data_IF_070740760654
#
_entry.id   IF_070740760654
#
_cell.length_a   1.000
_cell.length_b   1.000
_cell.length_c   1.000
_cell.angle_alpha   90.00
_cell.angle_beta   90.00
_cell.angle_gamma   90.00
#
_symmetry.space_group_name_H-M   'P 1'
#
loop_
_entity.id
_entity.type
_entity.pdbx_description
1 polymer ?
#
# COMPACT_ATOMS: atom_id res chain seq x y z
N UNK A 1 18.34 19.77 6.25
CA UNK A 1 18.83 18.88 8.04
C UNK A 1 18.39 17.50 7.00
N UNK A 2 19.44 16.94 6.48
CA UNK A 2 18.75 15.52 6.34
C UNK A 2 18.65 14.47 7.71
N UNK A 3 17.90 14.33 7.94
CA UNK A 3 17.34 13.18 8.50
C UNK A 3 17.10 12.21 8.15
N UNK A 4 18.49 11.52 8.00
CA UNK A 4 18.38 9.84 8.13
C UNK A 4 17.75 9.27 8.47
N UNK A 5 16.34 8.64 8.39
CA UNK A 5 15.89 7.93 8.95
C UNK A 5 16.35 6.75 9.26
N UNK A 6 17.33 6.46 9.58
CA UNK A 6 17.69 4.87 9.62
C UNK A 6 17.14 3.98 10.42
N UNK A 7 16.36 3.29 10.23
CA UNK A 7 15.45 2.22 10.92
C UNK A 7 16.10 1.39 11.88
N UNK A 8 16.16 1.50 12.71
CA UNK A 8 16.95 0.62 13.82
C UNK A 8 17.51 -0.47 13.63
N UNK A 9 16.60 -1.33 12.97
CA UNK A 9 16.62 -2.98 12.54
C UNK A 9 16.42 -2.86 11.26
N UNK A 10 16.45 -3.10 10.14
CA UNK A 10 16.03 -3.68 9.07
C UNK A 10 16.98 -4.81 8.68
N UNK A 11 16.05 -6.33 8.20
CA UNK A 11 16.27 -7.10 7.74
C UNK A 11 16.07 -7.45 6.24
N UNK A 12 17.05 -7.64 5.49
CA UNK A 12 16.85 -8.24 4.01
C UNK A 12 16.53 -9.40 3.93
N UNK A 13 15.39 -10.25 3.43
CA UNK A 13 15.13 -11.29 3.09
C UNK A 13 15.03 -11.30 1.73
N UNK A 14 15.37 -12.85 1.44
CA UNK A 14 15.30 -13.34 0.09
C UNK A 14 14.21 -14.37 -0.37
N UNK A 15 13.09 -14.35 -0.46
CA UNK A 15 11.99 -14.79 -0.68
C UNK A 15 11.66 -15.93 -2.05
N UNK A 16 12.43 -17.33 -2.39
CA UNK A 16 11.98 -17.83 -3.44
C UNK A 16 10.24 -17.98 -3.98
N UNK A 17 10.18 -17.64 -4.66
CA UNK A 17 8.28 -17.75 -5.64
C UNK A 17 8.83 -18.65 -6.46
N UNK A 18 9.88 -19.03 -6.84
CA UNK A 18 9.84 -20.11 -8.01
C UNK A 18 11.26 -20.46 -8.21
N UNK A 19 11.66 -21.65 -8.67
CA UNK A 19 12.85 -21.73 -9.09
C UNK A 19 13.72 -21.25 -9.87
N UNK A 20 13.21 -20.01 -10.40
CA UNK A 20 14.10 -18.95 -11.12
C UNK A 20 13.66 -17.67 -10.49
N UNK A 21 12.70 -17.23 -9.69
CA UNK A 21 12.09 -16.03 -9.05
C UNK A 21 12.65 -16.23 -7.28
N UNK A 22 13.38 -14.84 -7.14
CA UNK A 22 13.92 -14.30 -5.93
C UNK A 22 13.41 -13.46 -5.83
N UNK A 23 12.41 -12.60 -4.46
CA UNK A 23 11.81 -11.51 -4.33
C UNK A 23 12.66 -11.34 -3.64
N UNK A 24 13.28 -9.82 -3.56
CA UNK A 24 13.94 -9.32 -2.23
C UNK A 24 12.86 -8.18 -1.18
N UNK A 25 12.44 -8.57 0.06
CA UNK A 25 11.69 -7.85 0.64
C UNK A 25 12.87 -7.79 1.75
N UNK A 26 12.47 -6.19 2.60
CA UNK A 26 12.92 -5.33 3.69
C UNK A 26 11.55 -5.13 4.83
N UNK A 27 12.28 -6.00 5.79
CA UNK A 27 11.96 -6.11 7.21
C UNK A 27 12.20 -5.19 8.11
N UNK A 28 11.34 -4.02 8.19
CA UNK A 28 11.99 -2.80 9.17
C UNK A 28 11.02 -2.88 10.80
N UNK A 29 11.94 -3.31 12.03
CA UNK A 29 11.33 -3.25 12.98
C UNK A 29 11.25 -2.13 14.13
N UNK A 30 10.07 -2.21 14.89
CA UNK A 30 10.41 -1.47 15.89
C UNK A 30 11.51 -1.92 17.02
N UNK A 31 12.09 -0.84 17.68
CA UNK A 31 13.00 -1.59 19.09
C UNK A 31 12.19 -2.28 20.34
N UNK A 32 12.24 -3.54 20.29
CA UNK A 32 12.48 -4.18 21.47
C UNK A 32 11.51 -5.52 21.01
N UNK A 33 11.06 -6.15 21.69
CA UNK A 33 11.36 -7.97 21.79
C UNK A 33 10.01 -8.12 20.71
N UNK A 34 9.15 -7.27 20.58
CA UNK A 34 7.89 -7.23 19.91
C UNK A 34 6.75 -8.50 20.66
N UNK A 35 6.14 -9.73 20.54
CA UNK A 35 5.30 -9.49 19.03
C UNK A 35 5.35 -8.22 18.86
N UNK A 36 5.12 -7.83 17.23
CA UNK A 36 5.18 -6.21 16.66
C UNK A 36 3.42 -6.45 16.46
N UNK A 37 2.51 -5.58 15.60
CA UNK A 37 1.56 -5.78 14.90
C UNK A 37 2.61 -5.51 13.27
N UNK A 38 2.20 -5.59 12.56
CA UNK A 38 2.21 -5.53 11.12
C UNK A 38 2.03 -5.41 10.11
N UNK A 39 2.50 -4.63 9.23
CA UNK A 39 2.03 -4.20 7.69
C UNK A 39 2.64 -4.50 6.42
N UNK A 40 2.23 -5.40 5.71
CA UNK A 40 2.37 -5.46 4.20
C UNK A 40 2.80 -4.66 3.38
N UNK A 41 3.35 -3.89 2.97
CA UNK A 41 3.06 -2.63 2.02
C UNK A 41 3.54 -2.87 0.50
N UNK A 42 2.49 -2.73 -0.27
CA UNK A 42 3.22 -3.33 -1.82
C UNK A 42 3.20 -2.00 -2.40
N UNK A 43 4.17 -1.72 -3.08
CA UNK A 43 4.68 -0.18 -4.01
C UNK A 43 3.70 -0.36 -5.36
N UNK A 44 3.90 0.57 -6.45
CA UNK A 44 2.99 0.74 -7.23
C UNK A 44 3.82 0.14 -8.62
N UNK A 45 3.26 0.40 -9.76
CA UNK A 45 3.72 -0.06 -10.61
C UNK A 45 5.06 1.28 -11.36
N UNK A 46 5.98 0.56 -11.62
CA UNK A 46 7.40 1.49 -11.37
C UNK A 46 7.65 2.17 -10.48
N UNK A 47 7.10 2.31 -9.02
CA UNK A 47 7.12 2.87 -8.08
C UNK A 47 7.82 1.51 -6.83
N UNK A 48 9.22 1.62 -6.91
CA UNK A 48 9.80 1.08 -5.85
C UNK A 48 9.67 1.33 -4.44
N UNK A 49 10.29 -0.09 -3.70
CA UNK A 49 10.22 -0.04 -1.98
C UNK A 49 10.84 0.92 -1.27
N UNK A 50 11.32 1.63 -1.88
CA UNK A 50 12.42 3.16 -1.34
C UNK A 50 11.84 4.29 -1.92
N UNK A 51 10.78 4.50 -2.66
CA UNK A 51 10.50 5.80 -3.14
C UNK A 51 9.64 6.17 -1.76
N UNK A 52 10.26 7.70 -1.81
CA UNK A 52 9.60 8.70 -0.86
C UNK A 52 8.14 8.13 0.04
N UNK A 53 7.62 8.16 -0.32
CA UNK A 53 5.65 7.73 0.34
C UNK A 53 5.52 6.43 0.99
N UNK A 54 6.57 5.63 0.29
CA UNK A 54 6.93 3.72 0.60
C UNK A 54 7.56 4.29 2.19
N UNK A 55 8.89 4.69 1.96
CA UNK A 55 10.31 4.31 2.79
C UNK A 55 9.58 5.43 3.94
N UNK A 56 9.13 7.03 4.22
CA UNK A 56 8.75 7.71 4.99
C UNK A 56 7.39 6.96 6.16
N UNK A 57 6.06 6.52 5.12
CA UNK A 57 5.91 6.10 5.83
C UNK A 57 5.73 4.77 6.39
N UNK A 58 6.47 3.77 6.39
CA UNK A 58 7.35 2.57 6.93
C UNK A 58 8.17 3.40 7.89
N UNK A 59 9.15 4.44 7.83
CA UNK A 59 10.00 4.91 9.02
C UNK A 59 8.78 5.22 10.28
N UNK A 60 8.18 6.00 9.52
CA UNK A 60 6.99 6.41 10.51
C UNK A 60 6.34 5.55 11.67
N UNK A 61 5.78 4.63 10.52
CA UNK A 61 5.33 3.43 11.33
C UNK A 61 5.93 2.58 12.41
N UNK A 62 7.01 2.35 11.95
CA UNK A 62 8.12 1.47 12.78
C UNK A 62 8.41 2.22 14.15
N UNK A 63 8.94 3.45 14.10
CA UNK A 63 8.32 4.34 15.09
C UNK A 63 7.63 4.41 16.17
N UNK A 64 6.50 4.09 16.00
CA UNK A 64 4.77 3.77 16.54
C UNK A 64 4.57 2.03 16.82
N UNK A 65 5.87 1.07 16.68
CA UNK A 65 5.60 -0.33 17.08
C UNK A 65 4.65 -0.97 16.21
N UNK A 66 5.01 -0.78 14.67
CA UNK A 66 4.34 -1.16 13.69
C UNK A 66 5.27 -2.19 12.87
N UNK A 67 5.91 -3.21 13.08
CA UNK A 67 6.73 -4.14 11.99
C UNK A 67 6.30 -3.28 10.27
N UNK A 68 7.01 -3.06 9.48
CA UNK A 68 6.68 -3.22 8.05
C UNK A 68 7.28 -3.80 6.79
N UNK A 69 6.72 -4.58 6.25
CA UNK A 69 7.52 -5.65 5.03
C UNK A 69 7.35 -4.88 3.65
N UNK A 70 8.10 -4.22 3.31
CA UNK A 70 8.40 -3.87 2.01
C UNK A 70 9.01 -4.40 1.03
N UNK A 71 8.68 -4.56 -0.13
CA UNK A 71 9.29 -5.06 -1.21
C UNK A 71 8.86 -4.74 -2.57
N UNK A 72 10.10 -5.09 -3.72
CA UNK A 72 9.94 -4.84 -5.08
C UNK A 72 9.15 -5.76 -5.64
N UNK A 73 8.18 -5.74 -6.82
CA UNK A 73 7.70 -6.40 -7.27
C UNK A 73 9.26 -7.22 -8.63
N UNK A 74 8.58 -8.63 -8.84
CA UNK A 74 9.64 -9.83 -9.50
C UNK A 74 9.88 -8.34 -11.11
N UNK A 75 9.22 -8.19 -11.92
CA UNK A 75 8.99 -8.02 -13.58
C UNK A 75 9.28 -6.41 -13.23
N UNK A 76 9.64 -5.64 -11.94
CA UNK A 76 10.45 -4.27 -11.31
C UNK A 76 11.88 -4.40 -11.69
N UNK A 77 12.17 -5.59 -10.72
CA UNK A 77 13.74 -6.72 -10.25
C UNK A 77 14.06 -6.66 -11.61
N UNK A 78 13.44 -7.62 -12.45
CA UNK A 78 14.44 -7.83 -13.78
C UNK A 78 14.08 -7.20 -14.93
N UNK A 79 13.41 -5.98 -14.83
CA UNK A 79 13.40 -4.91 -15.58
C UNK A 79 12.55 -3.47 -15.26
N UNK A 80 13.53 -2.72 -14.51
CA UNK A 80 12.31 -1.31 -13.86
C UNK A 80 12.00 -0.32 -14.94
N UNK A 81 12.28 -0.05 -16.14
CA UNK A 81 11.70 0.53 -17.38
C UNK A 81 10.30 0.19 -17.91
N UNK A 82 10.78 -1.42 -18.57
CA UNK A 82 9.94 -2.17 -19.17
C UNK A 82 9.24 -3.40 -18.69
N UNK A 83 9.78 -3.59 -17.29
CA UNK A 83 9.05 -4.86 -16.68
C UNK A 83 7.37 -4.71 -16.22
N UNK A 84 6.68 -5.16 -16.90
CA UNK A 84 5.31 -5.61 -16.72
C UNK A 84 4.50 -6.94 -16.08
N UNK A 85 3.79 -6.60 -14.68
CA UNK A 85 3.02 -6.88 -14.44
C UNK A 85 2.24 -8.42 -15.33
N UNK A 86 2.02 -9.70 -14.97
CA UNK A 86 1.48 -10.66 -15.36
C UNK A 86 0.22 -10.09 -15.86
N UNK A 87 -0.43 -11.35 -16.47
CA UNK A 87 -2.04 -10.48 -17.07
C UNK A 87 -2.84 -10.76 -16.47
N UNK A 88 -2.90 -11.80 -15.85
CA UNK A 88 -4.19 -11.93 -14.77
C UNK A 88 -3.59 -11.76 -13.22
N UNK A 89 -2.37 -11.11 -13.26
CA UNK A 89 -1.85 -10.72 -11.63
C UNK A 89 -1.65 -12.08 -11.21
N UNK A 90 -1.52 -12.97 -11.40
CA UNK A 90 -1.20 -14.26 -10.98
C UNK A 90 0.30 -14.45 -10.16
N UNK A 91 1.08 -13.61 -10.83
CA UNK A 91 2.38 -13.68 -10.33
C UNK A 91 3.00 -12.63 -8.93
N UNK A 92 1.84 -11.35 -9.43
CA UNK A 92 2.23 -10.40 -8.56
C UNK A 92 1.55 -10.99 -6.81
N UNK A 93 -0.14 -11.29 -7.01
CA UNK A 93 -0.70 -12.37 -6.25
C UNK A 93 0.37 -13.28 -5.43
N UNK A 94 0.60 -14.12 -5.89
CA UNK A 94 2.00 -15.06 -5.37
C UNK A 94 2.77 -14.64 -4.41
N UNK A 95 3.87 -13.32 -5.59
CA UNK A 95 4.69 -13.00 -4.61
C UNK A 95 4.40 -11.95 -3.11
N UNK A 96 2.95 -11.31 -3.45
CA UNK A 96 2.85 -10.24 -1.90
C UNK A 96 1.64 -11.79 -0.64
N UNK A 97 1.42 -13.19 -1.36
CA UNK A 97 1.06 -14.07 -0.34
C UNK A 97 2.55 -14.08 0.36
N UNK A 98 3.41 -14.48 -0.50
CA UNK A 98 4.95 -15.20 0.36
C UNK A 98 5.30 -14.06 0.97
N UNK A 99 5.02 -13.06 1.06
CA UNK A 99 5.84 -11.72 1.90
C UNK A 99 4.51 -11.47 3.16
N UNK A 100 3.25 -12.22 3.07
CA UNK A 100 2.26 -12.39 4.00
C UNK A 100 2.70 -13.92 4.91
N UNK A 101 3.58 -14.72 4.18
CA UNK A 101 3.44 -16.01 4.68
C UNK A 101 4.60 -15.66 5.74
N UNK A 102 5.92 -14.81 4.95
CA UNK A 102 7.44 -14.21 5.73
C UNK A 102 6.73 -13.30 6.99
N UNK A 103 6.33 -12.66 6.76
CA UNK A 103 6.29 -11.61 7.67
C UNK A 103 4.57 -12.47 8.67
N UNK A 104 4.04 -13.79 9.05
CA UNK A 104 3.29 -14.28 9.90
C UNK A 104 4.18 -15.39 10.38
N UNK A 105 5.03 -15.82 9.61
CA UNK A 105 6.39 -16.93 10.49
C UNK A 105 7.32 -16.45 10.95
N UNK A 106 7.43 -14.96 11.13
CA UNK A 106 8.38 -14.29 12.05
C UNK A 106 7.87 -14.07 13.41
N UNK A 107 8.96 -14.56 14.54
CA UNK A 107 8.70 -14.54 15.71
C UNK A 107 8.43 -13.45 16.60
N UNK A 108 9.12 -12.43 15.77
CA UNK A 108 9.09 -10.87 15.93
C UNK A 108 7.31 -10.36 15.51
N UNK A 109 7.11 -10.94 14.90
CA UNK A 109 5.61 -10.49 14.53
C UNK A 109 4.04 -11.05 15.47
N UNK A 110 3.54 -10.63 15.61
CA UNK A 110 1.64 -10.78 16.28
C UNK A 110 0.84 -11.01 15.01
N UNK A 111 0.91 -12.65 14.59
CA UNK A 111 0.36 -13.16 13.55
C UNK A 111 -1.36 -13.26 13.49
N UNK A 112 -1.74 -12.72 14.65
CA UNK A 112 -3.13 -11.90 14.83
C UNK A 112 -3.53 -10.58 14.55
N UNK A 113 -2.38 -9.72 14.01
CA UNK A 113 -2.37 -8.64 14.13
C UNK A 113 -1.71 -8.23 11.99
N UNK A 114 -2.04 -9.02 11.84
CA UNK A 114 -1.54 -8.64 10.04
C UNK A 114 -2.66 -8.03 9.45
N UNK A 115 -1.78 -6.89 8.75
CA UNK A 115 -2.23 -6.10 7.93
C UNK A 115 -2.22 -5.55 6.72
N UNK A 116 -2.32 -5.25 5.33
CA UNK A 116 -1.95 -5.19 3.97
C UNK A 116 -2.42 -3.57 3.36
N UNK A 117 -1.20 -2.97 3.08
CA UNK A 117 -1.59 -1.92 2.05
C UNK A 117 -0.95 -1.96 0.78
N UNK A 118 -1.26 -1.10 -0.21
CA UNK A 118 -0.51 -0.98 -1.48
C UNK A 118 -0.65 0.10 -2.14
N UNK A 119 0.11 0.73 -3.05
CA UNK A 119 0.26 1.83 -3.23
C UNK A 119 -0.56 1.74 -5.21
N UNK A 120 -1.24 2.40 -5.47
CA UNK A 120 -1.46 2.71 -6.71
C UNK A 120 -2.10 0.89 -7.64
N UNK A 121 -1.08 0.28 -8.42
CA UNK A 121 -1.58 -0.93 -9.06
C UNK A 121 -1.02 -1.74 -7.40
N UNK A 122 -0.11 -1.69 -6.61
CA UNK A 122 0.00 -2.69 -5.39
C UNK A 122 -1.26 -2.75 -4.52
N UNK A 123 -2.41 -1.34 -4.78
CA UNK A 123 -3.56 -1.60 -4.37
C UNK A 123 -4.59 -2.45 -4.17
N UNK A 124 -4.12 -2.80 -6.07
CA UNK A 124 -5.37 -3.82 -6.60
C UNK A 124 -5.08 -5.07 -6.10
N UNK A 125 -3.13 -5.72 -6.32
CA UNK A 125 -2.42 -6.69 -5.59
C UNK A 125 -3.25 -6.59 -3.80
N UNK A 126 -2.83 -6.14 -2.90
CA UNK A 126 -3.33 -5.87 -2.10
C UNK A 126 -4.56 -6.18 -1.22
N UNK A 127 -5.75 -5.70 -2.09
CA UNK A 127 -6.87 -6.26 -2.38
C UNK A 127 -7.19 -7.47 -2.45
N UNK A 128 -6.53 -8.04 -3.62
CA UNK A 128 -6.90 -9.71 -3.74
C UNK A 128 -6.47 -10.91 -2.59
N UNK A 129 -5.09 -10.24 -2.26
CA UNK A 129 -4.74 -11.19 -1.63
C UNK A 129 -5.61 -10.71 0.14
N UNK A 130 -6.19 -9.24 0.48
CA UNK A 130 -6.93 -9.15 1.43
C UNK A 130 -8.27 -10.02 1.56
N UNK A 131 -8.71 -9.93 0.07
CA UNK A 131 -10.18 -10.92 -0.27
C UNK A 131 -9.55 -12.54 0.25
N UNK A 132 -8.54 -12.92 -0.56
CA UNK A 132 -8.08 -13.84 0.01
C UNK A 132 -8.00 -14.77 1.10
N UNK A 133 -7.18 -14.18 1.81
CA UNK A 133 -6.55 -14.51 2.87
C UNK A 133 -7.39 -13.39 4.45
N UNK A 134 -8.50 -14.48 4.50
CA UNK A 134 -9.21 -13.98 5.91
C UNK A 134 -9.00 -13.69 7.16
N UNK A 135 -7.65 -13.99 7.54
CA UNK A 135 -6.86 -13.79 8.47
C UNK A 135 -6.12 -12.27 9.13
N UNK A 136 -6.14 -11.88 7.47
CA UNK A 136 -5.86 -10.66 7.71
C UNK A 136 -6.80 -9.26 8.28
N UNK A 137 -5.87 -8.84 9.22
CA UNK A 137 -7.45 -7.78 10.09
C UNK A 137 -7.79 -6.82 9.01
N UNK A 138 -6.88 -5.48 8.34
CA UNK A 138 -6.91 -4.10 7.65
C UNK A 138 -6.28 -4.22 6.41
N UNK A 139 -7.40 -3.51 5.71
CA UNK A 139 -6.58 -3.18 4.26
C UNK A 139 -6.54 -1.15 3.98
N UNK A 140 -5.56 -1.16 3.44
CA UNK A 140 -5.23 0.33 3.31
C UNK A 140 -4.85 0.64 1.83
N UNK A 141 -5.49 1.02 0.61
CA UNK A 141 -5.42 1.43 -0.63
C UNK A 141 -4.99 2.60 -0.53
N UNK A 142 -3.96 3.33 -0.89
CA UNK A 142 -3.10 4.47 -1.39
C UNK A 142 -3.10 4.68 -2.68
N UNK A 143 -3.62 5.98 -3.28
CA UNK A 143 -3.94 6.05 -4.56
C UNK A 143 -4.78 4.88 -5.24
N UNK A 144 -5.75 4.96 -4.82
CA UNK A 144 -6.58 3.46 -6.06
C UNK A 144 -6.75 4.12 -6.54
N UNK A 145 -6.73 3.27 -7.94
CA UNK A 145 -7.12 3.12 -8.86
C UNK A 145 -8.73 3.48 -9.13
N UNK A 146 -9.08 4.36 -9.55
CA UNK A 146 -10.77 4.71 -9.57
C UNK A 146 -11.01 5.64 -10.20
N UNK A 147 -10.93 5.69 -11.60
CA UNK A 147 -11.04 6.38 -13.08
C UNK A 147 -12.27 5.94 -13.52
N UNK A 148 -13.02 6.93 -14.23
CA UNK A 148 -14.61 6.49 -14.73
C UNK A 148 -13.83 5.85 -15.97
N UNK A 149 -14.16 5.26 -16.82
CA UNK A 149 -14.34 4.94 -18.29
C UNK A 149 -15.23 6.08 -19.25
N UNK A 150 -14.81 6.02 -20.68
CA UNK A 150 -15.60 6.94 -21.22
C UNK A 150 -17.29 6.95 -21.38
N UNK A 151 -17.54 5.77 -20.50
CA UNK A 151 -18.71 5.31 -20.69
C UNK A 151 -19.95 5.96 -19.61
N UNK A 152 -21.17 5.33 -19.76
CA UNK A 152 -21.95 5.56 -18.43
C UNK A 152 -22.06 5.54 -16.78
N UNK A 153 -22.59 6.21 -16.01
CA UNK A 153 -22.26 5.97 -14.79
C UNK A 153 -22.09 4.63 -14.09
N UNK A 154 -23.35 3.56 -15.19
CA UNK A 154 -22.84 2.29 -14.26
C UNK A 154 -21.35 1.55 -14.89
N UNK A 155 -21.01 1.75 -16.03
CA UNK A 155 -19.83 1.28 -15.90
C UNK A 155 -19.11 2.04 -15.83
N UNK A 156 -18.91 3.26 -15.56
CA UNK A 156 -17.90 3.54 -14.58
C UNK A 156 -17.37 2.82 -13.80
N UNK A 157 -18.75 2.26 -12.81
CA UNK A 157 -18.71 1.51 -11.20
C UNK A 157 -18.27 0.51 -11.78
N UNK A 158 -18.44 -0.05 -12.70
CA UNK A 158 -17.41 -1.52 -13.52
C UNK A 158 -16.11 -1.49 -13.28
N UNK A 159 -16.14 -0.26 -13.96
CA UNK A 159 -14.18 -0.49 -14.17
C UNK A 159 -13.46 -0.21 -12.93
N UNK A 160 -14.25 0.31 -12.03
CA UNK A 160 -13.53 0.34 -10.45
C UNK A 160 -13.38 -1.12 -9.71
N UNK A 161 -14.95 -2.33 -9.89
CA UNK A 161 -15.01 -3.23 -9.37
C UNK A 161 -13.91 -4.30 -10.25
N UNK A 162 -13.31 -4.39 -11.09
CA UNK A 162 -12.93 -4.39 -12.06
C UNK A 162 -11.42 -4.86 -11.32
N UNK A 163 -10.56 -3.54 -10.51
CA UNK A 163 -9.69 -3.50 -9.92
C UNK A 163 -9.95 -4.15 -8.02
N UNK A 164 -11.18 -3.39 -7.71
CA UNK A 164 -11.55 -4.10 -6.28
C UNK A 164 -12.78 -4.91 -5.90
N UNK A 165 -13.25 -6.17 -6.46
CA UNK A 165 -13.90 -6.77 -6.58
C UNK A 165 -14.59 -7.24 -4.93
N UNK A 166 -16.09 -7.57 -4.98
CA UNK A 166 -16.74 -8.50 -4.01
C UNK A 166 -16.40 -7.28 -2.68
N UNK A 167 -16.49 -5.45 -2.66
CA UNK A 167 -16.67 -4.76 -1.99
C UNK A 167 -17.51 -5.19 -0.60
N UNK A 168 -19.00 -5.43 -1.70
CA UNK A 168 -20.09 -5.75 -0.80
C UNK A 168 -20.34 -6.76 0.23
N UNK A 169 -18.99 -8.15 -0.16
CA UNK A 169 -18.66 -8.74 0.86
C UNK A 169 -17.90 -8.39 1.99
N UNK A 170 -16.91 -7.69 2.01
CA UNK A 170 -16.03 -7.37 2.90
C UNK A 170 -16.66 -6.97 3.67
N UNK A 171 -16.96 -7.21 5.20
CA UNK A 171 -16.95 -6.36 6.69
C UNK A 171 -15.81 -5.78 7.25
N UNK A 172 -14.91 -6.28 7.38
CA UNK A 172 -13.09 -6.03 7.82
C UNK A 172 -12.98 -4.48 7.37
N UNK A 173 -12.38 -3.84 8.67
CA UNK A 173 -11.97 -2.66 8.21
C UNK A 173 -10.87 -2.42 7.00
N UNK A 174 -11.52 -1.47 6.10
CA UNK A 174 -10.86 -0.77 4.99
C UNK A 174 -10.62 0.87 4.71
N UNK A 175 -9.28 1.13 4.56
CA UNK A 175 -9.58 2.55 4.27
C UNK A 175 -8.76 3.03 2.77
N UNK A 176 -9.02 3.41 2.70
CA UNK A 176 -8.59 4.55 0.99
C UNK A 176 -8.34 6.22 1.25
N UNK A 177 -6.83 5.99 0.81
CA UNK A 177 -5.78 7.10 1.32
C UNK A 177 -5.60 7.71 -0.57
N UNK A 178 -6.46 9.01 -1.09
CA UNK A 178 -6.59 9.77 -2.09
C UNK A 178 -5.75 10.85 -2.43
N UNK A 179 -5.04 11.43 -3.40
CA UNK A 179 -4.99 12.98 -3.62
C UNK A 179 -5.92 13.31 -4.52
N UNK A 180 -6.05 14.97 -4.36
CA UNK A 180 -7.23 15.61 -4.33
C UNK A 180 -6.59 15.98 -6.28
N UNK A 181 -5.37 15.75 -6.45
CA UNK A 181 -5.24 16.30 -8.29
C UNK A 181 -4.69 14.73 -8.45
N UNK A 182 -4.94 13.63 -8.16
CA UNK A 182 -4.44 12.50 -8.94
C UNK A 182 -5.12 12.05 -10.07
N UNK A 183 -4.81 11.89 -11.59
CA UNK A 183 -5.46 11.88 -12.51
C UNK A 183 -5.62 10.34 -12.61
N UNK A 184 -5.88 9.39 -11.85
CA UNK A 184 -6.13 8.21 -11.78
C UNK A 184 -7.17 7.78 -10.84
N UNK A 185 -7.54 8.71 -9.90
CA UNK A 185 -8.84 8.97 -9.04
C UNK A 185 -9.89 9.84 -9.00
N UNK A 186 -10.59 9.35 -9.66
CA UNK A 186 -12.30 10.61 -9.59
C UNK A 186 -12.68 11.00 -7.92
N UNK A 187 -12.39 11.72 -6.94
CA UNK A 187 -12.86 11.85 -5.63
C UNK A 187 -14.87 10.97 -5.56
N UNK A 188 -15.42 11.85 -6.27
CA UNK A 188 -16.91 11.52 -6.17
C UNK A 188 -17.35 10.49 -6.62
N UNK A 189 -16.61 9.64 -7.70
CA UNK A 189 -16.36 7.93 -8.04
C UNK A 189 -15.89 6.85 -6.79
N UNK A 190 -14.53 7.70 -5.99
CA UNK A 190 -14.19 6.94 -4.99
C UNK A 190 -15.33 6.73 -3.99
N UNK A 191 -15.79 8.40 -3.62
CA UNK A 191 -16.56 8.00 -2.77
C UNK A 191 -17.89 7.18 -2.42
N UNK A 192 -18.73 7.19 -3.96
CA UNK A 192 -19.99 6.24 -4.33
C UNK A 192 -19.03 4.85 -4.33
N UNK A 193 -17.86 4.62 -4.88
CA UNK A 193 -17.15 3.14 -4.49
C UNK A 193 -17.45 2.66 -3.31
N UNK A 194 -16.48 3.43 -2.32
CA UNK A 194 -16.70 3.20 -0.87
C UNK A 194 -17.62 2.97 0.10
N UNK A 195 -19.11 3.75 -0.44
CA UNK A 195 -19.87 3.65 -0.06
C UNK A 195 -20.67 1.85 -0.24
N UNK A 196 -20.41 1.48 -0.95
CA UNK A 196 -20.99 0.26 -1.44
C UNK A 196 -19.80 -1.29 -0.64
N UNK A 197 -18.92 -0.92 0.22
CA UNK A 197 -18.58 -1.81 0.95
C UNK A 197 -19.97 -2.19 2.13
N UNK A 198 -19.49 -3.78 2.71
CA UNK A 198 -20.77 -4.35 3.26
C UNK A 198 -20.63 -3.02 5.01
N UNK A 199 -19.17 -3.18 5.08
CA UNK A 199 -18.85 -2.07 6.16
C UNK A 199 -18.33 -1.13 5.65
N UNK A 200 -18.69 0.37 5.59
CA UNK A 200 -18.34 1.52 4.28
C UNK A 200 -17.08 1.85 4.64
N UNK A 201 -16.43 1.82 3.85
CA UNK A 201 -14.62 2.15 3.49
C UNK A 201 -14.54 3.58 4.24
N UNK A 202 -13.32 3.95 4.85
CA UNK A 202 -13.34 5.43 5.26
C UNK A 202 -12.72 6.23 4.24
N UNK A 203 -12.68 7.14 3.95
CA UNK A 203 -11.85 7.96 2.60
C UNK A 203 -11.46 9.29 3.12
N UNK A 204 -10.00 9.29 2.81
CA UNK A 204 -9.07 9.92 3.28
C UNK A 204 -8.82 10.63 2.01
N UNK A 205 -8.40 12.09 1.80
CA UNK A 205 -8.52 12.92 1.03
C UNK A 205 -6.90 13.56 1.57
N UNK A 206 -5.90 13.91 0.79
CA UNK A 206 -4.89 14.59 0.94
C UNK A 206 -3.92 15.30 -0.36
N UNK A 207 -3.60 16.28 -0.05
CA UNK A 207 -2.98 17.53 -1.11
C UNK A 207 -1.89 16.77 -2.36
N UNK A 208 -2.34 17.02 -3.58
CA UNK A 208 -1.21 16.57 -3.99
C UNK A 208 -1.77 15.94 -5.44
N UNK A 209 -0.65 15.51 -6.24
CA UNK A 209 -1.26 14.25 -7.63
C UNK A 209 -0.95 12.77 -7.03
N UNK A 210 -0.83 12.02 -8.00
CA UNK A 210 -0.64 10.83 -7.67
C UNK A 210 0.36 10.06 -6.86
N UNK A 211 1.14 10.98 -6.51
CA UNK A 211 2.60 10.06 -5.82
C UNK A 211 2.66 11.25 -4.61
N UNK A 212 1.46 12.10 -4.20
CA UNK A 212 1.43 13.51 -3.45
C UNK A 212 2.28 14.44 -2.77
N UNK A 213 2.70 14.67 -4.85
CA UNK A 213 3.85 15.48 -4.60
C UNK A 213 2.97 16.93 -5.22
N UNK A 214 3.19 18.14 -4.66
CA UNK A 214 2.51 19.14 -5.02
C UNK A 214 3.14 20.25 -5.78
N UNK A 215 3.00 20.13 -6.79
CA UNK A 215 3.74 21.43 -7.79
C UNK A 215 4.19 22.75 -7.67
N UNK A 216 5.24 23.17 -7.36
CA UNK A 216 5.27 24.68 -6.90
C UNK A 216 6.49 25.57 -7.67
N UNK A 217 6.58 26.27 -7.99
CA UNK A 217 7.69 27.02 -8.18
C UNK A 217 9.34 27.28 -7.71
N UNK A 218 8.52 27.19 -6.19
CA UNK A 218 9.74 27.38 -5.14
C UNK A 218 9.50 25.85 -4.13
N UNK A 219 10.82 25.07 -4.87
CA UNK A 219 11.06 23.71 -4.11
C UNK A 219 11.69 23.50 -3.07
N UNK A 220 11.38 24.63 -2.07
CA UNK A 220 11.79 24.75 -0.45
C UNK A 220 9.98 24.22 0.10
N UNK A 221 9.07 25.13 -0.85
CA UNK A 221 7.89 24.91 -0.42
C UNK A 221 7.09 23.62 -1.14
N UNK A 222 7.58 23.38 -2.10
CA UNK A 222 7.29 21.64 -2.59
C UNK A 222 7.57 20.69 -1.76
N UNK A 223 8.66 20.42 -1.00
CA UNK A 223 9.27 19.88 -0.42
C UNK A 223 8.75 19.49 1.01
N UNK A 224 8.71 20.87 1.72
CA UNK A 224 7.60 20.99 2.91
C UNK A 224 6.50 20.39 2.42
N UNK A 225 5.53 21.01 2.01
CA UNK A 225 4.45 20.69 1.48
C UNK A 225 4.13 18.96 1.27
N UNK A 226 5.25 18.65 0.84
CA UNK A 226 5.35 17.20 0.39
C UNK A 226 6.13 16.32 2.06
N UNK A 227 6.23 16.79 2.93
CA UNK A 227 6.72 16.23 3.86
C UNK A 227 5.28 16.29 4.75
N UNK A 228 4.83 17.25 5.04
CA UNK A 228 3.93 17.74 5.64
C UNK A 228 2.02 16.55 5.13
N UNK A 229 2.40 16.27 3.77
CA UNK A 229 1.54 15.34 3.17
C UNK A 229 1.74 13.83 3.53
N UNK A 230 2.86 13.57 3.99
CA UNK A 230 3.60 12.19 4.22
C UNK A 230 3.35 11.97 5.73
N UNK A 231 3.41 13.18 6.53
CA UNK A 231 3.22 13.12 7.82
C UNK A 231 1.73 12.76 8.13
N UNK A 232 0.67 13.35 7.48
CA UNK A 232 -0.26 12.86 7.35
C UNK A 232 -0.52 11.75 7.18
N UNK A 233 -0.30 11.39 5.81
CA UNK A 233 -0.62 9.76 5.55
C UNK A 233 -0.50 9.05 6.85
N UNK A 234 0.56 9.06 7.09
CA UNK A 234 1.77 7.95 8.31
C UNK A 234 0.82 8.01 9.08
N UNK A 235 0.10 9.32 9.87
CA UNK A 235 -0.20 9.62 11.03
C UNK A 235 -1.63 8.95 10.84
N UNK A 236 -2.79 9.13 9.64
CA UNK A 236 -3.87 8.50 9.42
C UNK A 236 -3.39 6.98 9.36
N UNK A 237 -2.95 6.20 8.41
CA UNK A 237 -2.23 5.15 8.43
C UNK A 237 -2.17 4.45 10.13
N UNK A 238 -1.07 5.29 10.75
CA UNK A 238 -1.23 4.75 12.13
C UNK A 238 -2.41 4.46 13.06
N UNK A 239 -2.95 5.70 12.60
CA UNK A 239 -4.07 5.55 13.54
C UNK A 239 -5.35 4.20 13.31
N UNK A 240 -5.69 4.15 11.67
CA UNK A 240 -6.44 3.59 11.06
C UNK A 240 -6.30 1.53 11.82
N UNK A 241 -4.45 1.79 11.59
CA UNK A 241 -3.61 0.44 12.32
C UNK A 241 -4.17 -0.06 14.30
N UNK A 242 -3.96 1.11 14.80
CA UNK A 242 -4.37 1.01 15.79
C UNK A 242 -5.42 0.61 16.63
N UNK A 243 -6.48 1.35 16.08
CA UNK A 243 -7.59 1.13 16.49
C UNK A 243 -8.44 0.25 16.47
#
# INVERSE_FOLDING_TARGET
>A
MNLSLETKSTSILHLRISDAQVLELRADFPDGAGPFPALILAPGLRYDMDRPAILQTAGHLVMRGIAVYRFNWIFYTVDAESGHPSADLSAEFASMQAVVAAARSDVRVNSHQLSVAGKSFGSVVAWQVFQADKSLQRCILITPLCKAGTANQNEELDTVRQNYPDVEQESRPVTMMAADQDPYCELPLLHRYAARFAKPATVTVLPGNHSFEIPSEDTVSSELAFQLTMDTLSTQMEKFLLD
#
